data_IF_003765125084
#
_entry.id   IF_003765125084
#
_cell.length_a   1.000
_cell.length_b   1.000
_cell.length_c   1.000
_cell.angle_alpha   90.00
_cell.angle_beta   90.00
_cell.angle_gamma   90.00
#
_symmetry.space_group_name_H-M   'P 1'
#
loop_
_entity.id
_entity.type
_entity.pdbx_description
1 polymer ?
#
# COMPACT_ATOMS: atom_id res chain seq x y z
N UNK A 1 15.81 -15.04 -8.69
CA UNK A 1 15.90 -13.13 -8.81
C UNK A 1 15.82 -12.45 -7.26
N UNK A 2 15.32 -11.63 -6.78
CA UNK A 2 15.55 -11.13 -5.55
C UNK A 2 14.05 -10.99 -4.99
N UNK A 3 13.50 -11.48 -3.96
CA UNK A 3 12.13 -11.43 -3.40
C UNK A 3 12.17 -9.57 -2.99
N UNK A 4 11.43 -8.99 -3.63
CA UNK A 4 10.81 -7.55 -3.80
C UNK A 4 9.87 -6.86 -2.92
N UNK A 5 9.56 -5.78 -2.45
CA UNK A 5 8.53 -5.29 -2.23
C UNK A 5 8.34 -3.71 -2.61
N UNK A 6 7.87 -3.27 -3.95
CA UNK A 6 7.67 -1.37 -3.73
C UNK A 6 6.47 -1.38 -3.38
N UNK A 7 7.24 -0.37 -2.66
CA UNK A 7 6.00 0.74 -2.24
C UNK A 7 5.97 1.55 -3.05
N UNK A 8 4.64 1.80 -3.80
CA UNK A 8 4.41 3.16 -4.39
C UNK A 8 2.75 3.92 -4.48
N UNK A 9 3.58 5.30 -4.67
CA UNK A 9 2.73 6.29 -3.73
C UNK A 9 2.07 7.02 -5.39
N UNK A 10 0.90 7.85 -4.67
CA UNK A 10 0.64 8.93 -6.11
C UNK A 10 0.22 9.88 -4.79
N UNK A 11 0.74 11.21 -4.93
CA UNK A 11 0.37 11.99 -3.97
C UNK A 11 0.06 13.47 -4.86
N UNK A 12 -0.51 13.70 -6.64
CA UNK A 12 -0.32 14.27 -6.99
C UNK A 12 -2.08 14.42 -7.74
N UNK A 13 -2.38 15.25 -7.58
CA UNK A 13 -3.65 15.18 -7.97
C UNK A 13 -4.33 15.87 -9.09
N UNK A 14 -3.03 15.90 -10.13
CA UNK A 14 -3.24 16.94 -11.27
C UNK A 14 -2.67 15.73 -12.49
N UNK A 15 -2.32 14.21 -12.23
CA UNK A 15 -1.63 13.62 -12.88
C UNK A 15 -2.74 12.70 -14.05
N UNK A 16 -3.85 13.22 -13.62
CA UNK A 16 -5.08 12.46 -14.10
C UNK A 16 -5.03 11.13 -13.94
N UNK A 17 -4.69 10.77 -12.86
CA UNK A 17 -4.75 8.96 -12.51
C UNK A 17 -5.74 9.10 -11.29
N UNK A 18 -6.65 9.67 -11.63
CA UNK A 18 -7.60 9.79 -10.10
C UNK A 18 -7.27 9.94 -8.94
N UNK A 19 -7.81 9.49 -7.81
CA UNK A 19 -7.74 10.20 -6.38
C UNK A 19 -5.91 9.99 -6.04
N UNK A 20 -5.04 10.12 -5.30
CA UNK A 20 -4.11 10.29 -4.80
C UNK A 20 -4.57 8.62 -3.88
N UNK A 21 -3.38 7.76 -3.85
CA UNK A 21 -2.99 6.56 -3.54
C UNK A 21 -1.57 5.82 -2.78
N UNK A 22 -2.23 4.76 -2.39
CA UNK A 22 -0.45 4.18 -1.49
C UNK A 22 -0.67 2.77 -1.96
N UNK A 23 0.20 2.59 -2.84
CA UNK A 23 -0.12 0.77 -2.69
C UNK A 23 1.21 0.17 -3.03
N UNK A 24 0.79 -1.34 -2.87
CA UNK A 24 2.27 -2.51 -2.79
C UNK A 24 1.91 -3.23 -4.08
N UNK A 25 3.63 -3.46 -4.54
CA UNK A 25 4.38 -4.61 -5.65
C UNK A 25 4.60 -5.41 -5.00
N UNK A 26 4.61 -6.71 -4.89
CA UNK A 26 4.92 -7.78 -4.54
C UNK A 26 5.93 -8.66 -5.60
N UNK A 27 7.01 -8.74 -5.62
CA UNK A 27 7.77 -10.05 -6.43
C UNK A 27 8.44 -10.67 -5.86
N UNK A 28 8.50 -12.38 -6.61
CA UNK A 28 9.14 -13.24 -6.12
C UNK A 28 10.24 -13.58 -7.26
N UNK A 29 10.78 -12.42 -7.87
CA UNK A 29 11.31 -12.37 -8.98
C UNK A 29 10.75 -13.38 -10.40
N UNK A 30 9.76 -13.62 -9.96
CA UNK A 30 9.23 -14.07 -11.36
C UNK A 30 8.72 -13.24 -12.31
N UNK A 31 7.70 -13.50 -12.99
CA UNK A 31 7.52 -12.48 -14.38
C UNK A 31 5.85 -12.05 -13.47
N UNK A 32 5.07 -12.59 -12.69
CA UNK A 32 3.85 -12.01 -12.13
C UNK A 32 4.33 -11.64 -10.68
N UNK A 33 3.66 -10.47 -10.71
CA UNK A 33 3.67 -9.49 -9.27
C UNK A 33 2.49 -9.34 -9.12
N UNK A 34 1.92 -9.38 -7.59
CA UNK A 34 0.90 -9.02 -6.40
C UNK A 34 1.22 -7.62 -6.19
N UNK A 35 -0.42 -7.19 -6.44
CA UNK A 35 -0.30 -6.11 -6.14
C UNK A 35 -1.51 -5.42 -5.00
N UNK A 36 -1.14 -5.19 -4.07
CA UNK A 36 -2.19 -4.52 -2.70
C UNK A 36 -2.29 -3.16 -2.92
N UNK A 37 -3.53 -2.91 -3.25
CA UNK A 37 -4.45 -1.67 -2.65
C UNK A 37 -5.73 -1.58 -2.07
N UNK A 38 -5.66 -0.61 -1.29
CA UNK A 38 -7.08 -0.46 -0.62
C UNK A 38 -7.83 0.86 -0.86
N UNK A 39 -9.07 0.54 -1.04
CA UNK A 39 -9.87 1.81 -1.79
C UNK A 39 -11.87 1.61 -0.88
N UNK A 40 -12.51 2.34 -1.09
CA UNK A 40 -13.93 2.51 -0.44
C UNK A 40 -14.39 1.73 -1.38
N UNK A 41 -15.34 1.28 -1.17
CA UNK A 41 -16.12 0.46 -2.30
C UNK A 41 -17.64 1.53 -2.97
N UNK A 42 -18.15 2.41 -1.70
CA UNK A 42 -18.99 3.45 -2.09
C UNK A 42 -18.20 4.87 -2.11
N UNK A 43 -19.49 5.81 -2.44
CA UNK A 43 -19.59 6.95 -2.49
C UNK A 43 -19.16 7.24 -1.28
N UNK A 44 -18.14 8.07 -0.44
CA UNK A 44 -17.88 8.01 0.74
C UNK A 44 -16.20 7.60 1.27
N UNK A 45 -15.66 8.92 1.95
CA UNK A 45 -14.06 8.18 2.80
C UNK A 45 -14.61 7.69 4.12
N UNK A 46 -15.17 8.05 4.96
CA UNK A 46 -15.87 7.72 6.24
C UNK A 46 -16.67 6.25 6.33
N UNK A 47 -15.75 5.57 7.68
CA UNK A 47 -16.93 3.92 8.24
C UNK A 47 -17.49 3.07 7.06
N UNK A 48 -17.02 3.45 5.77
CA UNK A 48 -17.71 2.61 4.01
C UNK A 48 -16.94 1.52 4.34
N UNK A 49 -17.27 0.67 3.53
CA UNK A 49 -16.89 -0.61 2.84
C UNK A 49 -15.65 -0.65 2.52
N UNK A 50 -14.49 -1.17 2.49
CA UNK A 50 -13.09 -1.34 1.94
C UNK A 50 -13.05 -2.19 1.10
N UNK A 51 -12.37 -2.20 0.09
CA UNK A 51 -12.13 -3.00 -1.02
C UNK A 51 -10.61 -3.01 -1.65
N UNK A 52 -10.40 -4.38 -2.01
CA UNK A 52 -9.21 -4.61 -2.38
C UNK A 52 -9.18 -3.56 -3.61
N UNK A 53 -8.09 -3.03 -4.09
CA UNK A 53 -7.91 -2.43 -5.88
C UNK A 53 -8.07 -3.40 -6.32
N UNK A 54 -7.86 -3.79 -8.14
CA UNK A 54 -7.64 -4.31 -8.72
C UNK A 54 -6.25 -4.47 -9.48
N UNK A 55 -5.78 -5.74 -9.43
CA UNK A 55 -4.35 -5.99 -9.85
C UNK A 55 -3.95 -5.04 -11.09
N UNK A 56 -5.11 -5.17 -11.85
CA UNK A 56 -4.99 -4.71 -13.80
C UNK A 56 -5.16 -3.29 -13.26
N UNK A 57 -6.28 -2.85 -12.33
CA UNK A 57 -5.89 -1.13 -11.75
C UNK A 57 -4.56 -0.31 -11.67
N UNK A 58 -4.23 -1.32 -10.19
CA UNK A 58 -2.79 -0.76 -10.01
C UNK A 58 -1.68 -1.00 -10.66
N UNK A 59 -1.75 -1.82 -11.48
CA UNK A 59 -0.38 -2.30 -12.49
C UNK A 59 -0.52 -1.07 -13.66
N UNK A 60 -1.83 -0.70 -13.97
CA UNK A 60 -1.61 0.14 -15.14
C UNK A 60 -1.31 1.53 -14.66
N UNK A 61 -1.39 1.80 -13.31
CA UNK A 61 -1.05 3.26 -12.06
C UNK A 61 0.31 3.15 -12.33
N UNK A 62 0.58 4.50 -12.57
CA UNK A 62 2.09 5.38 -12.64
C UNK A 62 2.02 6.03 -10.86
N UNK A 63 2.99 5.42 -10.61
CA UNK A 63 3.69 6.32 -8.94
C UNK A 63 4.03 7.56 -8.94
N UNK A 64 3.66 8.70 -8.51
CA UNK A 64 5.04 10.12 -8.08
C UNK A 64 5.91 9.63 -7.80
N UNK A 65 5.83 8.75 -6.54
CA UNK A 65 7.19 8.40 -5.67
C UNK A 65 7.04 6.98 -5.62
N UNK A 66 8.26 5.78 -5.69
CA UNK A 66 8.18 4.28 -5.35
C UNK A 66 9.47 4.54 -4.66
N UNK A 67 9.48 3.07 -3.84
CA UNK A 67 10.71 2.83 -3.00
C UNK A 67 10.34 1.03 -3.18
N UNK A 68 11.84 0.37 -3.98
CA UNK A 68 12.20 -0.90 -3.95
C UNK A 68 12.79 -1.72 -2.45
N UNK A 69 12.47 -2.17 -2.16
CA UNK A 69 12.99 -2.81 -0.73
C UNK A 69 13.20 -4.17 -1.08
N UNK A 70 14.53 -4.83 -1.18
CA UNK A 70 14.54 -6.43 -1.22
C UNK A 70 14.56 -7.21 -0.01
N UNK A 71 13.69 -8.02 0.42
CA UNK A 71 13.13 -8.91 0.69
C UNK A 71 13.53 -10.23 0.96
N UNK A 72 13.39 -10.94 2.13
CA UNK A 72 13.37 -12.72 2.01
C UNK A 72 12.10 -12.95 1.65
N UNK A 73 12.00 -14.19 1.10
CA UNK A 73 11.03 -14.98 1.02
C UNK A 73 10.18 -15.84 2.09
N UNK A 74 10.44 -15.47 3.37
CA UNK A 74 9.83 -15.63 4.46
C UNK A 74 8.66 -13.87 4.95
N UNK A 75 9.96 -13.17 4.43
CA UNK A 75 8.98 -11.59 4.25
C UNK A 75 7.67 -11.81 3.66
N UNK A 76 8.36 -12.19 2.22
CA UNK A 76 7.24 -12.44 0.94
C UNK A 76 6.20 -13.20 1.48
N UNK A 77 6.34 -14.08 2.07
CA UNK A 77 5.18 -15.32 2.30
C UNK A 77 4.31 -14.56 3.44
N UNK A 78 4.87 -13.52 4.51
CA UNK A 78 3.70 -13.38 5.43
C UNK A 78 3.39 -12.06 4.64
N UNK A 79 3.24 -10.96 3.77
CA UNK A 79 2.76 -10.54 3.65
C UNK A 79 1.48 -10.80 2.08
N UNK A 80 2.01 -11.86 1.94
CA UNK A 80 1.13 -13.19 1.00
C UNK A 80 -0.09 -13.39 1.53
N UNK A 81 0.56 -13.70 3.02
CA UNK A 81 -0.55 -14.34 4.01
C UNK A 81 -1.76 -13.17 4.30
N UNK A 82 -0.98 -11.86 4.76
CA UNK A 82 -1.75 -10.69 5.65
C UNK A 82 -2.45 -10.40 4.48
N UNK A 83 -2.26 -10.10 3.45
CA UNK A 83 -3.15 -9.43 1.91
C UNK A 83 -4.19 -10.63 1.94
N UNK A 84 -3.86 -12.03 1.67
CA UNK A 84 -5.01 -13.29 1.97
C UNK A 84 -6.12 -12.79 3.16
N UNK A 85 -5.31 -12.47 4.52
CA UNK A 85 -6.59 -12.41 5.81
C UNK A 85 -7.39 -11.30 5.02
N UNK A 86 -6.56 -9.86 4.62
CA UNK A 86 -7.33 -8.63 4.78
C UNK A 86 -8.33 -8.78 4.07
N UNK A 87 -7.91 -9.51 2.44
CA UNK A 87 -9.14 -9.86 1.84
C UNK A 87 -10.74 -10.51 2.52
N UNK A 88 -9.99 -11.39 3.40
CA UNK A 88 -10.88 -12.13 4.14
C UNK A 88 -12.05 -11.47 5.12
N UNK A 89 -11.17 -10.37 5.99
CA UNK A 89 -11.72 -9.74 6.85
C UNK A 89 -12.20 -8.52 6.30
N UNK A 90 -12.31 -7.90 5.30
CA UNK A 90 -13.03 -7.11 4.43
C UNK A 90 -12.88 -5.65 5.54
N UNK A 91 -12.17 -5.24 5.83
CA UNK A 91 -12.16 -4.07 7.15
C UNK A 91 -12.74 -2.63 6.18
N UNK A 92 -13.19 -2.27 7.42
CA UNK A 92 -13.73 -0.79 6.87
C UNK A 92 -12.62 0.11 6.35
N UNK A 93 -12.92 1.18 5.19
CA UNK A 93 -12.39 2.05 4.65
C UNK A 93 -12.49 3.61 5.41
N UNK A 94 -11.88 4.08 5.90
CA UNK A 94 -11.94 5.41 6.84
C UNK A 94 -10.75 6.29 5.78
N UNK A 95 -10.66 7.85 5.39
CA UNK A 95 -9.75 8.51 5.45
C UNK A 95 -8.74 8.74 6.38
N UNK A 96 -9.41 9.10 7.64
CA UNK A 96 -8.64 9.10 8.94
C UNK A 96 -8.87 7.89 9.82
N UNK A 97 -8.14 6.66 9.67
CA UNK A 97 -8.50 5.86 10.33
C UNK A 97 -7.83 6.19 12.20
N UNK A 98 -8.93 5.51 13.19
CA UNK A 98 -8.80 5.44 14.20
C UNK A 98 -7.25 4.56 15.30
N UNK A 99 -7.00 3.91 14.00
CA UNK A 99 -5.69 3.06 14.13
C UNK A 99 -5.97 2.33 15.32
N UNK A 100 -6.71 1.44 15.86
CA UNK A 100 -6.94 0.40 16.48
C UNK A 100 -7.01 -0.95 15.52
N UNK A 101 -7.13 -0.80 14.03
CA UNK A 101 -7.19 -2.08 13.33
C UNK A 101 -8.40 -2.63 12.97
N UNK A 102 -9.48 -1.80 12.79
CA UNK A 102 -11.00 -2.15 12.46
C UNK A 102 -10.99 -1.37 11.02
N UNK A 103 -10.32 0.07 10.87
CA UNK A 103 -10.91 0.45 9.73
C UNK A 103 -8.94 0.91 9.14
N UNK A 104 -9.09 1.04 7.89
CA UNK A 104 -7.86 1.59 7.58
C UNK A 104 -7.96 2.65 6.14
N UNK A 105 -6.97 3.45 5.85
CA UNK A 105 -7.00 4.00 4.51
C UNK A 105 -5.94 3.07 3.53
N UNK A 106 -5.96 3.56 2.22
CA UNK A 106 -4.66 3.03 1.57
C UNK A 106 -3.64 2.89 2.42
N UNK A 107 -3.20 4.05 2.75
CA UNK A 107 -1.63 4.31 3.88
C UNK A 107 -1.67 3.38 4.94
N UNK A 108 -2.53 3.03 5.83
CA UNK A 108 -2.49 2.17 7.25
C UNK A 108 -2.62 0.66 6.55
N UNK A 109 -3.51 0.41 5.46
CA UNK A 109 -3.45 -0.97 5.19
C UNK A 109 -2.09 -0.90 4.33
N UNK A 110 -1.48 -0.22 3.40
CA UNK A 110 0.05 -0.89 2.76
C UNK A 110 1.03 -0.84 4.14
N UNK A 111 0.75 -0.16 4.87
CA UNK A 111 1.59 -0.64 6.79
C UNK A 111 1.25 -1.31 7.20
N UNK A 112 0.51 -1.78 7.29
CA UNK A 112 -0.21 -3.19 8.03
C UNK A 112 0.71 -4.37 7.09
N UNK A 113 0.58 -4.55 6.05
CA UNK A 113 0.88 -4.97 5.26
C UNK A 113 2.51 -5.51 5.17
N UNK A 114 2.94 -4.01 5.26
CA UNK A 114 4.36 -3.90 5.01
C UNK A 114 5.22 -4.73 6.99
N UNK A 115 3.99 -4.30 7.70
CA UNK A 115 4.38 -4.29 9.58
C UNK A 115 4.67 -6.01 9.55
N UNK A 116 3.48 -7.05 8.74
CA UNK A 116 3.26 -8.29 8.99
C UNK A 116 4.94 -8.99 8.36
N UNK A 117 5.66 -8.24 7.23
CA UNK A 117 6.73 -8.41 7.16
C UNK A 117 8.05 -8.09 8.18
N UNK A 118 7.43 -7.37 9.14
CA UNK A 118 8.90 -6.59 10.20
C UNK A 118 9.30 -5.41 9.42
N UNK A 119 8.57 -4.61 8.57
CA UNK A 119 8.94 -3.47 7.93
C UNK A 119 8.22 -2.48 8.23
N UNK A 120 8.54 -1.74 9.05
CA UNK A 120 8.17 -0.43 9.54
C UNK A 120 8.32 0.90 8.81
N UNK A 121 8.62 0.99 7.51
CA UNK A 121 8.75 1.78 6.74
C UNK A 121 7.51 3.02 6.85
N UNK A 122 6.40 2.53 6.58
CA UNK A 122 5.13 3.60 7.05
C UNK A 122 4.51 3.52 8.42
N UNK A 123 5.25 2.98 9.23
CA UNK A 123 4.87 3.31 10.93
C UNK A 123 4.33 5.10 10.99
N UNK A 124 3.54 5.18 12.00
CA UNK A 124 2.83 6.49 12.28
C UNK A 124 2.23 7.44 10.67
N UNK A 125 2.38 6.89 9.11
CA UNK A 125 1.93 7.67 8.21
C UNK A 125 0.66 7.19 7.92
N UNK A 126 -0.22 8.21 7.92
CA UNK A 126 -1.62 8.17 7.40
C UNK A 126 -2.42 8.49 6.17
N UNK A 127 -1.18 8.90 5.63
CA UNK A 127 -1.78 9.89 3.70
C UNK A 127 -0.43 9.44 2.78
N UNK A 128 -0.92 9.87 1.43
CA UNK A 128 -0.32 9.47 0.43
C UNK A 128 0.55 10.34 0.35
N UNK A 129 0.64 11.63 1.21
CA UNK A 129 1.81 13.23 0.85
C UNK A 129 2.33 13.13 2.54
N UNK A 130 1.94 12.23 3.25
CA UNK A 130 3.36 12.07 4.44
C UNK A 130 4.26 10.71 3.81
N UNK A 131 3.53 9.95 3.00
CA UNK A 131 3.94 8.79 2.30
C UNK A 131 5.34 9.17 1.63
N UNK A 132 4.88 10.34 0.30
CA UNK A 132 5.73 11.44 -0.49
C UNK A 132 6.92 11.83 0.61
N UNK A 133 6.26 12.48 1.35
CA UNK A 133 7.47 13.29 2.21
C UNK A 133 9.14 11.97 2.50
N UNK A 134 8.39 11.06 3.24
CA UNK A 134 9.02 10.25 3.81
C UNK A 134 10.08 9.44 2.50
N UNK A 135 9.62 9.01 1.58
CA UNK A 135 10.16 8.66 0.33
C UNK A 135 11.09 9.96 -0.05
N UNK A 136 10.99 11.26 -0.38
CA UNK A 136 11.32 12.01 -0.69
C UNK A 136 13.38 12.34 0.29
N UNK A 137 13.01 12.45 1.77
CA UNK A 137 14.14 12.67 2.71
C UNK A 137 14.46 11.42 2.26
N UNK A 138 14.24 9.83 2.05
CA UNK A 138 15.59 9.25 1.54
C UNK A 138 15.95 9.81 0.11
N UNK A 139 15.65 10.14 -0.50
CA UNK A 139 16.47 10.31 -1.91
C UNK A 139 17.31 11.64 -2.32
N UNK A 140 17.50 12.28 -1.26
CA UNK A 140 18.26 13.15 -0.71
C UNK A 140 19.27 13.14 0.37
N UNK A 141 19.22 12.05 1.05
CA UNK A 141 20.10 11.59 1.79
C UNK A 141 21.30 10.43 1.36
N UNK A 142 21.01 10.10 0.53
CA UNK A 142 21.91 9.44 -0.58
C UNK A 142 22.49 10.24 -1.59
#
# INVERSE_FOLDING_TARGET
MPYTVTIKNDSLFTNGQGAIHTWLELSDGSSDVVYFGFTPTDLGYFNNKGSLDSGDYLKQRVSSEQLTIGITAEQYGSMAKAISKFEKSSPLYDLIPDGDGSDFNCTTAASFILKSAGIDFLDSVQSPFGVAAKLMAIMITR
#
